data_IF_110696722364
#
_entry.id   IF_110696722364
#
_cell.length_a   1.000
_cell.length_b   1.000
_cell.length_c   1.000
_cell.angle_alpha   90.00
_cell.angle_beta   90.00
_cell.angle_gamma   90.00
#
_symmetry.space_group_name_H-M   'P 1'
#
loop_
_entity.id
_entity.type
_entity.pdbx_description
1 polymer ?
#
# COMPACT_ATOMS: atom_id res chain seq x y z
N UNK A 1 -5.68 -9.50 -33.34
CA UNK A 1 -4.96 -10.02 -32.62
C UNK A 1 -4.39 -8.77 -31.68
N UNK A 2 -4.52 -8.89 -30.57
CA UNK A 2 -3.38 -7.36 -29.90
C UNK A 2 -2.45 -8.34 -29.78
N UNK A 3 -0.85 -8.46 -29.50
CA UNK A 3 0.31 -8.63 -29.24
C UNK A 3 0.76 -8.67 -28.03
N UNK A 4 1.73 -9.49 -27.85
CA UNK A 4 1.70 -9.98 -25.82
C UNK A 4 1.99 -8.80 -25.86
N UNK A 5 2.98 -7.53 -26.65
CA UNK A 5 3.53 -6.56 -26.28
C UNK A 5 2.56 -5.43 -26.27
N UNK A 6 2.17 -5.36 -27.06
CA UNK A 6 0.49 -4.37 -26.72
C UNK A 6 -0.29 -4.62 -24.93
N UNK A 7 -0.36 -5.75 -25.10
CA UNK A 7 -0.80 -6.35 -23.49
C UNK A 7 -0.09 -5.75 -22.58
N UNK A 8 1.37 -6.02 -22.37
CA UNK A 8 2.30 -5.24 -21.49
C UNK A 8 2.62 -4.08 -21.29
N UNK A 9 2.19 -3.08 -22.85
CA UNK A 9 1.92 -1.78 -22.62
C UNK A 9 0.88 -1.19 -22.00
N UNK A 10 -0.37 -1.62 -22.26
CA UNK A 10 -1.44 -1.50 -21.49
C UNK A 10 -1.46 -1.67 -20.31
N UNK A 11 -1.03 -2.67 -19.77
CA UNK A 11 -0.73 -3.16 -18.16
C UNK A 11 0.15 -2.23 -17.29
N UNK A 12 1.30 -1.64 -18.13
CA UNK A 12 1.93 -0.46 -17.58
C UNK A 12 1.30 0.97 -17.23
N UNK A 13 0.63 1.45 -18.87
CA UNK A 13 -0.38 2.21 -18.92
C UNK A 13 -1.21 2.28 -18.01
N UNK A 14 -2.02 0.98 -17.47
CA UNK A 14 -3.01 0.94 -16.27
C UNK A 14 -2.61 1.56 -15.19
N UNK A 15 -1.09 1.07 -14.95
CA UNK A 15 -0.41 1.18 -13.86
C UNK A 15 -0.15 2.33 -13.28
N UNK A 16 0.71 3.00 -14.25
CA UNK A 16 0.31 4.54 -14.73
C UNK A 16 -0.64 5.40 -14.17
N UNK A 17 -2.18 5.33 -14.75
CA UNK A 17 -3.36 5.94 -14.45
C UNK A 17 -3.43 5.38 -13.04
N UNK A 18 -3.20 4.38 -12.19
CA UNK A 18 -3.10 4.46 -10.37
C UNK A 18 -3.07 5.69 -10.04
N UNK A 19 -4.11 6.27 -9.19
CA UNK A 19 -3.58 7.41 -8.87
C UNK A 19 -4.92 7.18 -7.44
N UNK A 20 -4.50 8.00 -6.28
CA UNK A 20 -4.81 8.52 -5.10
C UNK A 20 -6.04 9.68 -5.63
N UNK A 21 -7.54 9.15 -4.84
CA UNK A 21 -8.10 10.60 -4.89
C UNK A 21 -7.48 11.57 -3.29
N UNK A 22 -7.21 10.43 -2.33
CA UNK A 22 -6.89 10.82 -1.23
C UNK A 22 -5.93 10.14 -0.25
N UNK A 23 -4.97 10.38 0.28
CA UNK A 23 -4.32 9.50 1.49
C UNK A 23 -4.81 8.63 2.30
N UNK A 24 -6.42 8.58 2.23
CA UNK A 24 -6.86 7.64 3.01
C UNK A 24 -6.43 6.20 3.50
N UNK A 25 -6.54 5.40 4.29
CA UNK A 25 -6.34 4.09 4.40
C UNK A 25 -7.45 3.12 3.29
N UNK A 26 -8.32 3.46 3.32
CA UNK A 26 -8.88 2.65 2.57
C UNK A 26 -8.52 2.64 0.91
N UNK A 27 -8.08 3.53 0.42
CA UNK A 27 -7.64 4.02 -0.83
C UNK A 27 -6.42 3.71 -0.77
N UNK A 28 -5.39 3.57 0.15
CA UNK A 28 -4.34 3.12 -0.41
C UNK A 28 -4.63 1.24 -0.56
N UNK A 29 -5.47 1.06 0.35
CA UNK A 29 -5.93 -0.62 0.39
C UNK A 29 -6.84 -1.23 -1.35
N UNK A 30 -7.39 -0.44 -1.83
CA UNK A 30 -7.49 -0.45 -2.67
C UNK A 30 -6.85 -0.23 -4.20
N UNK A 31 -5.51 0.49 -4.14
CA UNK A 31 -4.66 1.11 -4.74
C UNK A 31 -3.71 -0.50 -4.76
N UNK A 32 -3.55 -1.24 -3.80
CA UNK A 32 -2.72 -2.48 -3.48
C UNK A 32 -3.09 -3.18 -4.27
N UNK A 33 -4.84 -3.44 -3.93
CA UNK A 33 -4.92 -4.36 -4.51
C UNK A 33 -4.82 -4.83 -6.22
N UNK A 34 -5.41 -3.45 -6.74
CA UNK A 34 -5.00 -2.99 -7.73
C UNK A 34 -3.60 -3.22 -8.44
N UNK A 35 -2.51 -2.66 -7.95
CA UNK A 35 -1.14 -3.00 -8.10
C UNK A 35 -0.47 -4.66 -7.95
N UNK A 36 -1.30 -5.20 -7.11
CA UNK A 36 -0.91 -6.51 -7.14
C UNK A 36 -1.49 -7.64 -8.09
N UNK A 37 -2.98 -7.16 -8.61
CA UNK A 37 -3.72 -7.45 -9.75
C UNK A 37 -2.50 -7.35 -11.04
N UNK A 38 -2.15 -6.05 -11.08
CA UNK A 38 -1.21 -5.81 -12.51
C UNK A 38 0.18 -5.69 -12.48
N UNK A 39 0.65 -6.40 -11.35
CA UNK A 39 2.37 -7.20 -10.88
C UNK A 39 2.30 -8.55 -11.40
N UNK A 40 1.03 -9.36 -10.67
CA UNK A 40 0.64 -11.04 -11.21
C UNK A 40 0.54 -11.19 -12.93
N UNK A 41 -0.28 -10.05 -13.18
CA UNK A 41 -0.33 -10.25 -14.67
C UNK A 41 0.85 -10.09 -15.57
N UNK A 42 1.82 -9.05 -15.15
CA UNK A 42 2.86 -8.90 -16.34
C UNK A 42 3.95 -9.75 -15.81
N UNK A 43 3.85 -10.46 -14.64
CA UNK A 43 4.88 -11.70 -13.98
C UNK A 43 4.43 -13.40 -14.97
N UNK A 44 3.43 -13.34 -15.27
CA UNK A 44 2.15 -14.56 -15.88
C UNK A 44 2.87 -14.37 -17.56
N UNK A 45 2.80 -13.05 -18.06
CA UNK A 45 3.13 -12.87 -19.12
C UNK A 45 4.90 -12.56 -19.71
N UNK A 46 5.65 -13.00 -18.59
CA UNK A 46 6.96 -12.68 -18.85
C UNK A 46 8.01 -11.51 -18.22
N UNK A 47 7.22 -10.56 -18.18
CA UNK A 47 7.97 -9.21 -17.86
C UNK A 47 8.71 -8.83 -16.56
N UNK A 48 9.97 -9.07 -17.08
CA UNK A 48 11.17 -8.61 -15.95
C UNK A 48 10.47 -7.90 -14.90
N UNK A 49 9.75 -7.74 -13.77
CA UNK A 49 9.41 -6.90 -12.77
C UNK A 49 10.32 -6.49 -11.97
N UNK A 50 11.40 -7.63 -11.51
CA UNK A 50 12.34 -7.13 -10.48
C UNK A 50 13.49 -6.34 -10.83
N UNK A 51 13.38 -4.89 -10.95
CA UNK A 51 14.13 -3.90 -11.86
C UNK A 51 14.03 -2.83 -11.21
N UNK A 52 14.63 -1.92 -10.71
CA UNK A 52 15.20 -0.70 -9.71
C UNK A 52 13.75 0.06 -10.41
N UNK A 53 13.33 0.09 -11.72
CA UNK A 53 12.33 1.02 -12.52
C UNK A 53 11.12 0.85 -12.33
N UNK A 54 11.09 -0.36 -11.55
CA UNK A 54 8.96 -1.25 -11.67
C UNK A 54 9.41 -0.92 -9.72
N UNK A 55 10.17 -1.40 -8.89
CA UNK A 55 10.16 -1.04 -7.65
C UNK A 55 10.03 0.44 -7.26
N UNK A 56 10.30 1.30 -8.70
CA UNK A 56 10.12 2.74 -8.09
C UNK A 56 8.51 3.38 -8.44
N UNK A 57 8.10 2.52 -9.74
CA UNK A 57 6.73 2.97 -10.26
C UNK A 57 5.77 2.59 -9.34
N UNK A 58 5.69 1.11 -8.41
CA UNK A 58 5.06 0.61 -7.46
C UNK A 58 5.17 1.60 -6.48
N UNK A 59 6.30 2.14 -5.69
CA UNK A 59 6.40 2.87 -4.94
C UNK A 59 5.76 4.15 -4.89
N UNK A 60 5.42 5.00 -6.19
CA UNK A 60 5.22 6.41 -6.49
C UNK A 60 3.67 6.34 -6.36
N UNK A 61 2.75 4.74 -6.16
CA UNK A 61 1.73 4.89 -6.30
C UNK A 61 1.07 5.34 -5.07
N UNK A 62 1.86 5.30 -3.93
CA UNK A 62 1.55 5.35 -2.42
C UNK A 62 1.84 6.79 -1.78
N UNK A 63 1.56 7.09 -0.33
CA UNK A 63 1.75 8.52 0.07
C UNK A 63 3.43 8.28 0.56
N UNK A 64 3.70 9.56 0.83
CA UNK A 64 5.54 9.34 1.23
C UNK A 64 5.84 9.00 2.02
N UNK A 65 4.29 8.65 3.30
CA UNK A 65 4.64 8.27 4.90
C UNK A 65 4.56 6.28 5.00
N UNK A 66 4.06 6.03 3.40
CA UNK A 66 3.97 4.75 3.11
C UNK A 66 4.89 4.19 3.09
N UNK A 67 5.95 4.97 1.63
CA UNK A 67 6.91 4.69 1.05
C UNK A 67 8.09 4.75 1.86
N UNK A 68 8.31 5.58 2.91
CA UNK A 68 9.26 5.90 3.60
C UNK A 68 9.71 4.25 4.69
N UNK A 69 8.36 3.79 5.02
CA UNK A 69 8.18 2.79 5.97
C UNK A 69 8.66 1.82 5.29
N UNK A 70 8.12 1.11 4.08
CA UNK A 70 8.27 0.60 3.09
C UNK A 70 10.15 0.48 3.15
N UNK A 71 10.60 1.65 2.75
CA UNK A 71 12.10 1.37 2.25
C UNK A 71 13.06 1.49 3.53
N UNK A 72 11.88 1.60 4.60
CA UNK A 72 13.25 1.43 5.94
C UNK A 72 13.43 -0.45 6.23
N UNK A 73 12.21 -0.80 6.00
CA UNK A 73 12.25 -2.19 6.14
C UNK A 73 12.79 -2.51 5.10
N UNK A 74 13.15 -2.13 3.37
CA UNK A 74 14.01 -3.04 2.83
C UNK A 74 15.41 -2.67 3.21
N UNK A 75 15.99 -1.96 3.76
CA UNK A 75 17.41 -1.44 3.99
C UNK A 75 17.44 -2.82 4.94
N UNK A 76 16.70 -3.42 5.44
CA UNK A 76 16.97 -4.99 6.56
C UNK A 76 16.65 -5.95 5.74
N UNK A 77 16.37 -5.83 4.82
CA UNK A 77 15.89 -7.33 3.75
C UNK A 77 17.44 -7.61 2.94
N UNK A 78 17.38 -9.01 3.05
CA UNK A 78 18.47 -9.59 2.80
C UNK A 78 18.32 -10.40 1.21
N UNK A 79 16.81 -10.07 0.79
CA UNK A 79 16.54 -10.37 -0.76
C UNK A 79 15.25 -9.15 -1.00
N UNK A 80 15.25 -8.89 -2.17
CA UNK A 80 14.30 -7.35 -2.01
C UNK A 80 13.94 -7.85 -3.82
N UNK A 81 12.58 -8.56 -4.30
CA UNK A 81 12.01 -8.86 -5.22
C UNK A 81 10.88 -7.70 -5.16
N UNK A 82 10.07 -7.73 -6.29
CA UNK A 82 8.35 -7.28 -6.49
C UNK A 82 7.81 -7.86 -5.28
N UNK A 83 7.31 -9.07 -5.12
CA UNK A 83 6.98 -9.80 -4.39
C UNK A 83 7.18 -9.46 -2.73
N UNK A 84 8.60 -9.31 -2.33
CA UNK A 84 8.81 -8.47 -1.24
C UNK A 84 8.08 -7.26 -0.91
N UNK A 85 8.52 -6.38 -2.18
CA UNK A 85 8.03 -5.10 -2.03
C UNK A 85 5.94 -5.12 -1.44
N UNK A 86 5.69 -5.88 -2.17
CA UNK A 86 4.18 -6.03 -2.25
C UNK A 86 3.53 -6.53 -0.83
N UNK A 87 4.42 -7.22 -0.60
CA UNK A 87 3.87 -7.69 1.12
C UNK A 87 4.58 -6.48 1.99
N UNK A 88 5.37 -5.69 1.84
CA UNK A 88 5.72 -4.93 2.52
C UNK A 88 5.05 -3.61 2.69
N UNK A 89 4.33 -3.27 1.38
CA UNK A 89 3.45 -2.35 1.85
C UNK A 89 1.84 -2.72 2.36
N UNK A 90 1.92 -4.12 2.01
CA UNK A 90 0.41 -4.38 2.44
C UNK A 90 0.55 -4.30 4.10
N UNK A 91 2.02 -4.98 4.36
CA UNK A 91 2.51 -4.74 6.06
C UNK A 91 2.34 -2.96 6.48
N UNK A 92 2.92 -2.26 5.88
CA UNK A 92 2.48 -1.46 5.96
C UNK A 92 1.25 -0.44 6.15
N UNK A 93 0.63 -0.82 5.56
CA UNK A 93 -0.85 -0.15 5.51
C UNK A 93 -1.53 -1.00 6.79
N UNK A 94 -1.72 -2.33 6.56
CA UNK A 94 -2.38 -2.92 8.00
C UNK A 94 -1.93 -2.44 9.12
N UNK A 95 -0.84 -2.12 9.53
CA UNK A 95 -0.10 -1.48 10.61
C UNK A 95 -0.74 0.04 11.07
N UNK A 96 -1.25 -0.07 10.07
CA UNK A 96 -2.12 2.16 9.79
C UNK A 96 -3.31 1.89 10.39
N UNK A 97 -3.53 0.69 9.71
CA UNK A 97 -5.01 0.29 9.81
C UNK A 97 -5.77 0.05 11.64
N UNK A 98 -4.43 -0.95 12.02
CA UNK A 98 -4.39 -1.47 13.34
C UNK A 98 -4.44 0.08 14.56
N UNK A 99 -3.21 0.87 13.92
CA UNK A 99 -2.68 1.84 14.76
C UNK A 99 -4.35 2.77 14.95
N UNK A 100 -5.14 2.85 13.78
CA UNK A 100 -6.33 4.07 13.63
C UNK A 100 -7.33 3.31 14.47
N UNK A 101 -7.40 1.76 14.21
CA UNK A 101 -8.77 1.28 15.59
C UNK A 101 -7.92 1.93 16.90
N UNK A 102 -6.97 1.09 17.32
CA UNK A 102 -6.61 1.88 18.46
C UNK A 102 -6.48 3.45 18.74
N UNK A 103 -5.96 4.25 17.97
CA UNK A 103 -6.66 5.84 18.43
C UNK A 103 -7.65 6.44 18.62
N UNK A 104 -8.57 5.65 17.49
CA UNK A 104 -9.92 6.02 17.58
C UNK A 104 -10.93 5.57 18.59
N UNK A 105 -10.73 4.47 19.25
CA UNK A 105 -11.07 3.72 20.48
C UNK A 105 -10.37 4.42 21.55
N UNK A 106 -9.59 5.46 21.47
CA UNK A 106 -8.93 5.69 22.41
C UNK A 106 -9.81 6.80 22.59
N UNK A 107 -10.27 7.54 21.61
CA UNK A 107 -10.88 9.15 22.28
C UNK A 107 -12.59 8.58 22.23
N UNK A 108 -12.82 7.71 23.28
CA UNK A 108 -14.29 7.97 24.53
C UNK A 108 -13.39 8.26 25.67
N UNK A 109 -13.74 9.58 26.22
CA UNK A 109 -13.56 9.44 27.87
C UNK A 109 -14.51 9.00 28.19
N UNK A 110 -14.52 7.65 28.93
CA UNK A 110 -15.96 7.70 30.00
C UNK A 110 -15.95 8.84 30.80
N UNK A 111 -17.19 9.78 30.33
CA UNK A 111 -17.99 10.76 31.68
C UNK A 111 -18.26 9.64 32.72
N UNK A 112 -17.33 9.15 33.60
CA UNK A 112 -17.51 9.36 35.26
C UNK A 112 -18.35 10.64 35.61
N UNK A 113 -19.71 10.38 35.57
CA UNK A 113 -20.20 11.60 36.32
C UNK A 113 -20.21 11.14 37.64
N UNK A 114 -19.29 12.01 38.49
CA UNK A 114 -19.65 12.34 39.75
C UNK A 114 -20.33 13.16 40.24
N UNK A 115 -21.58 12.31 40.57
CA UNK A 115 -22.62 13.22 41.66
C UNK A 115 -21.75 13.04 43.30
N UNK A 116 -21.29 14.62 42.94
CA UNK A 116 -20.74 15.37 44.58
C UNK A 116 -22.05 15.60 45.14
N UNK A 117 -22.92 14.90 45.26
CA UNK A 117 -23.77 15.05 47.18
C UNK A 117 -23.01 15.74 48.08
N UNK A 118 -22.85 16.82 48.49
CA UNK A 118 -22.76 17.87 48.92
C UNK A 118 -23.79 17.55 50.45
N UNK A 119 -23.86 17.22 51.64
CA UNK A 119 -24.45 17.37 52.73
C UNK A 119 -24.60 18.37 53.23
#
# INVERSE_FOLDING_TARGET
METLKELILQLLEKLDKISFRSPALHEQRTILEHVQAIMFQLIDKGENVDNQYMYRKVLSKFPSDTQRKVLAKKRTAVFFDMQTLLQLLDEAISNEELISRYMTNARTPNTISIDVNVV
#
